data_IF_589910287111
#
_entry.id   IF_589910287111
#
_cell.length_a   1.000
_cell.length_b   1.000
_cell.length_c   1.000
_cell.angle_alpha   90.00
_cell.angle_beta   90.00
_cell.angle_gamma   90.00
#
_symmetry.space_group_name_H-M   'P 1'
#
loop_
_entity.id
_entity.type
_entity.pdbx_description
1 polymer ?
#
# COMPACT_ATOMS: atom_id res chain seq x y z
N UNK A 1 -12.23 8.34 -5.73
CA UNK A 1 -12.05 7.46 -5.20
C UNK A 1 -11.60 6.15 -6.57
N UNK A 2 -11.33 5.38 -5.88
CA UNK A 2 -10.70 4.29 -6.56
C UNK A 2 -10.44 2.86 -6.72
N UNK A 3 -11.09 2.12 -7.78
CA UNK A 3 -11.00 0.35 -7.47
C UNK A 3 -10.26 -0.31 -8.18
N UNK A 4 -9.87 -1.14 -7.45
CA UNK A 4 -8.83 -1.86 -8.23
C UNK A 4 -9.43 -3.40 -8.01
N UNK A 5 -9.30 -3.81 -9.33
CA UNK A 5 -9.60 -5.80 -9.58
C UNK A 5 -8.25 -6.10 -9.64
N UNK A 6 -7.94 -6.98 -8.71
CA UNK A 6 -6.51 -7.43 -8.64
C UNK A 6 -7.09 -9.28 -9.28
N UNK A 7 -6.25 -9.84 -10.04
CA UNK A 7 -6.81 -11.48 -10.46
C UNK A 7 -5.81 -12.24 -9.38
N UNK A 8 -4.73 -11.90 -8.85
CA UNK A 8 -4.03 -12.67 -7.76
C UNK A 8 -3.27 -11.76 -6.94
N UNK A 9 -3.49 -12.47 -5.87
CA UNK A 9 -2.80 -11.47 -5.00
C UNK A 9 -2.37 -11.93 -3.81
N UNK A 10 -1.01 -12.34 -3.54
CA UNK A 10 -0.59 -12.62 -2.55
C UNK A 10 -0.51 -11.41 -1.26
N UNK A 11 -0.83 -12.18 -0.19
CA UNK A 11 -1.21 -11.53 1.10
C UNK A 11 -0.12 -10.99 2.00
N UNK A 12 0.97 -11.66 1.75
CA UNK A 12 2.01 -11.03 2.45
C UNK A 12 3.20 -9.92 1.84
N UNK A 13 2.96 -10.00 0.90
CA UNK A 13 4.03 -9.41 -0.36
C UNK A 13 3.43 -8.40 -0.71
N UNK A 14 2.19 -8.94 -2.04
CA UNK A 14 1.59 -8.04 -2.72
C UNK A 14 0.88 -7.58 -2.08
N UNK A 15 0.20 -7.82 -1.64
CA UNK A 15 -1.19 -6.74 -1.04
C UNK A 15 -1.10 -5.38 -0.45
N UNK A 16 -0.47 -5.45 0.58
CA UNK A 16 0.77 -4.41 1.35
C UNK A 16 1.05 -3.20 0.59
N UNK A 17 2.36 -3.98 -0.58
CA UNK A 17 2.66 -2.81 -1.83
C UNK A 17 1.60 -2.58 -2.25
N UNK A 18 0.56 -3.65 -3.12
CA UNK A 18 -0.36 -2.62 -4.65
C UNK A 18 -1.41 -2.25 -3.66
N UNK A 19 -1.41 -1.86 -2.44
CA UNK A 19 -2.58 -0.91 -1.55
C UNK A 19 -1.63 0.40 -1.41
N UNK A 20 -0.66 0.47 -0.90
CA UNK A 20 0.29 1.56 -1.28
C UNK A 20 0.85 2.42 -2.50
N UNK A 21 0.71 1.86 -3.08
CA UNK A 21 0.96 2.39 -4.64
C UNK A 21 0.03 2.57 -5.39
N UNK A 22 -1.46 1.82 -5.48
CA UNK A 22 -2.93 2.53 -5.97
C UNK A 22 -3.29 4.05 -4.82
N UNK A 23 -3.24 3.63 -3.36
CA UNK A 23 -3.45 4.93 -2.69
C UNK A 23 -2.51 6.09 -3.17
N UNK A 24 -1.49 6.15 -3.30
CA UNK A 24 -0.75 7.27 -3.62
C UNK A 24 -0.52 7.72 -5.30
N UNK A 25 -0.80 6.75 -6.06
CA UNK A 25 -1.18 7.13 -7.57
C UNK A 25 -2.61 7.64 -7.65
N UNK A 26 -3.69 6.88 -6.87
CA UNK A 26 -4.97 8.14 -6.92
C UNK A 26 -5.06 9.11 -5.88
N UNK A 27 -4.16 9.58 -5.30
CA UNK A 27 -3.39 11.00 -4.56
C UNK A 27 -2.95 12.09 -5.75
N UNK A 28 -1.99 11.50 -6.51
CA UNK A 28 -1.14 12.10 -7.33
C UNK A 28 -2.06 12.68 -8.71
N UNK A 29 -3.11 11.35 -9.03
CA UNK A 29 -4.34 11.34 -10.25
C UNK A 29 -5.27 12.73 -9.55
N UNK A 30 -5.39 12.71 -8.46
CA UNK A 30 -6.45 13.56 -8.20
C UNK A 30 -6.03 14.81 -7.88
N UNK A 31 -4.83 14.99 -7.29
CA UNK A 31 -4.11 16.66 -7.28
C UNK A 31 -3.62 17.07 -9.16
N UNK A 32 -3.12 16.49 -9.93
CA UNK A 32 -2.97 16.59 -11.30
C UNK A 32 -4.62 17.14 -11.99
N UNK A 33 -5.90 16.74 -11.40
CA UNK A 33 -6.99 16.50 -11.83
C UNK A 33 -7.67 17.59 -10.90
N UNK A 34 -7.06 18.51 -9.72
CA UNK A 34 -7.99 19.68 -9.53
C UNK A 34 -8.90 18.70 -7.90
N UNK A 35 -8.31 17.50 -8.16
CA UNK A 35 -9.82 16.70 -7.48
C UNK A 35 -9.45 16.28 -5.89
N UNK A 36 -9.72 15.42 -4.84
CA UNK A 36 -9.79 15.05 -3.43
C UNK A 36 -9.70 13.94 -3.94
N UNK A 37 -8.68 13.11 -2.95
CA UNK A 37 -8.64 11.89 -2.89
C UNK A 37 -10.07 10.59 -2.00
N UNK A 38 -10.80 10.31 -2.72
CA UNK A 38 -11.73 9.10 -1.82
C UNK A 38 -11.27 7.56 -1.48
N UNK A 39 -12.42 6.88 -1.45
CA UNK A 39 -12.22 5.97 -1.07
C UNK A 39 -11.63 4.95 -2.06
N UNK A 40 -10.62 3.67 -1.31
CA UNK A 40 -9.83 3.16 -2.27
C UNK A 40 -10.10 1.72 -1.75
N UNK A 41 -11.02 0.95 -2.86
CA UNK A 41 -11.43 -0.13 -2.82
C UNK A 41 -10.63 -1.28 -3.80
N UNK A 42 -10.70 -2.24 -3.01
CA UNK A 42 -9.58 -3.71 -3.83
C UNK A 42 -10.45 -5.05 -3.57
N UNK A 43 -10.96 -5.36 -4.87
CA UNK A 43 -11.05 -6.45 -4.70
C UNK A 43 -10.11 -7.58 -5.36
N UNK A 44 -10.04 -8.54 -4.52
CA UNK A 44 -8.89 -9.60 -5.04
C UNK A 44 -9.92 -10.85 -5.50
N UNK A 45 -9.59 -11.34 -7.11
CA UNK A 45 -10.08 -12.96 -7.29
C UNK A 45 -9.38 -13.59 -6.25
N UNK A 46 -8.22 -13.94 -6.47
CA UNK A 46 -7.28 -15.48 -5.57
C UNK A 46 -6.66 -14.26 -4.84
N UNK A 47 -6.76 -14.37 -3.12
CA UNK A 47 -6.02 -14.25 -2.79
C UNK A 47 -5.77 -15.78 -1.67
N UNK A 48 -3.97 -15.39 -1.46
CA UNK A 48 -3.20 -16.55 -1.35
C UNK A 48 -2.38 -15.93 -0.11
N UNK A 49 -2.17 -17.35 0.42
CA UNK A 49 -0.98 -16.99 1.41
C UNK A 49 0.12 -18.24 0.69
N UNK A 50 1.41 -17.82 0.44
CA UNK A 50 2.70 -18.85 0.48
C UNK A 50 2.96 -20.05 2.00
N UNK A 51 3.20 -21.24 1.60
CA UNK A 51 3.55 -21.65 2.42
C UNK A 51 4.57 -21.21 3.81
N UNK A 52 5.84 -20.67 3.15
CA UNK A 52 6.82 -20.28 3.73
C UNK A 52 6.64 -18.58 4.06
N UNK A 53 5.38 -18.49 4.32
CA UNK A 53 5.26 -17.10 4.97
C UNK A 53 4.00 -17.60 6.35
N UNK A 54 3.21 -18.26 5.98
CA UNK A 54 2.67 -18.63 7.37
C UNK A 54 2.83 -18.47 8.61
N UNK A 55 4.18 -18.54 9.33
CA UNK A 55 4.85 -18.31 10.62
C UNK A 55 4.95 -17.02 10.83
N UNK A 56 5.27 -15.85 9.56
CA UNK A 56 5.40 -14.73 9.66
C UNK A 56 4.48 -14.06 9.70
N UNK A 57 3.14 -14.28 8.90
CA UNK A 57 1.75 -14.01 8.99
C UNK A 57 1.25 -14.34 10.03
N UNK A 58 1.34 -15.27 10.70
CA UNK A 58 1.14 -15.51 12.18
C UNK A 58 1.97 -14.15 13.37
N UNK A 59 3.10 -14.49 13.58
CA UNK A 59 3.76 -13.58 14.32
C UNK A 59 2.62 -11.95 13.85
N UNK A 60 2.71 -11.62 12.26
CA UNK A 60 2.12 -10.58 12.71
C UNK A 60 0.78 -10.06 12.98
N UNK A 61 -0.36 -11.35 12.99
CA UNK A 61 -1.21 -11.13 13.89
C UNK A 61 -1.50 -10.73 15.09
N UNK A 62 -0.03 -11.13 15.96
CA UNK A 62 -0.08 -10.72 17.11
C UNK A 62 0.28 -9.03 17.56
N UNK A 63 0.54 -8.50 16.54
CA UNK A 63 0.41 -7.18 16.92
C UNK A 63 -0.31 -6.71 16.53
N UNK A 64 -0.54 -5.23 17.67
CA UNK A 64 -1.63 -4.32 17.88
C UNK A 64 -1.81 -3.14 16.39
N UNK A 65 -2.65 -2.99 16.05
CA UNK A 65 -2.42 -2.08 14.80
C UNK A 65 -2.55 -0.64 15.58
N UNK A 66 -1.15 -0.02 14.96
CA UNK A 66 -1.03 1.39 15.27
C UNK A 66 -2.29 2.22 14.55
N UNK A 67 -1.55 3.93 15.10
CA UNK A 67 -2.48 4.63 14.24
C UNK A 67 -1.44 5.01 12.41
N UNK A 68 -2.42 4.76 11.80
CA UNK A 68 -2.22 5.41 10.29
C UNK A 68 -1.00 6.49 10.09
N UNK A 69 -0.23 6.35 9.61
CA UNK A 69 0.70 7.88 8.48
C UNK A 69 -0.18 8.60 7.93
N UNK A 70 0.16 9.83 7.70
CA UNK A 70 -0.49 10.33 6.75
C UNK A 70 0.91 10.36 5.61
N UNK A 71 0.59 10.58 4.07
CA UNK A 71 1.36 10.54 2.94
C UNK A 71 0.57 12.17 2.32
N UNK A 72 1.73 12.70 2.24
CA UNK A 72 1.63 14.05 1.29
C UNK A 72 2.61 14.44 -0.26
N UNK A 73 1.86 14.61 -0.88
CA UNK A 73 2.63 14.73 -2.36
C UNK A 73 3.02 16.44 -2.74
N UNK A 74 4.12 16.25 -3.18
CA UNK A 74 4.17 18.25 -3.43
C UNK A 74 3.66 18.70 -4.35
N UNK A 75 3.09 19.89 -4.99
CA UNK A 75 2.12 20.41 -5.97
C UNK A 75 3.16 20.62 -6.90
N UNK A 76 3.08 19.65 -7.80
CA UNK A 76 4.11 19.66 -9.12
C UNK A 76 3.16 18.47 -10.18
N UNK A 77 3.11 18.91 -11.56
CA UNK A 77 3.04 17.80 -11.89
C UNK A 77 3.24 16.37 -12.10
N UNK A 78 2.06 15.32 -12.32
CA UNK A 78 2.26 14.17 -12.01
C UNK A 78 3.78 13.69 -12.55
N UNK A 79 3.96 13.90 -13.94
CA UNK A 79 4.74 13.46 -15.06
C UNK A 79 6.58 14.26 -14.29
N UNK A 80 6.89 15.19 -13.45
CA UNK A 80 7.65 15.83 -12.90
C UNK A 80 8.09 15.02 -11.74
N UNK A 81 7.33 14.75 -10.59
CA UNK A 81 7.16 13.86 -9.34
C UNK A 81 8.67 12.94 -9.26
N UNK A 82 9.42 13.21 -8.29
CA UNK A 82 10.28 12.48 -8.22
C UNK A 82 10.29 12.12 -6.65
N UNK A 83 11.15 10.98 -5.88
CA UNK A 83 11.27 10.30 -4.38
C UNK A 83 11.23 10.96 -3.81
N UNK A 84 11.40 12.30 -3.80
CA UNK A 84 11.20 13.20 -3.04
C UNK A 84 10.14 14.21 -2.42
N UNK A 85 9.34 14.27 -3.41
CA UNK A 85 8.25 14.77 -3.88
C UNK A 85 7.00 13.93 -2.52
N UNK A 86 7.20 12.71 -2.27
CA UNK A 86 6.40 12.38 -1.01
C UNK A 86 6.92 12.38 0.40
N UNK A 87 5.99 12.51 1.09
CA UNK A 87 6.44 12.16 2.62
C UNK A 87 5.11 12.03 3.14
N UNK A 88 5.96 10.84 4.15
CA UNK A 88 5.08 10.12 4.80
C UNK A 88 5.73 10.12 6.56
N UNK A 89 3.99 11.23 6.77
CA UNK A 89 4.23 11.65 8.19
C UNK A 89 3.89 10.39 9.07
N UNK A 90 4.28 10.44 10.63
CA UNK A 90 3.98 9.31 11.34
C UNK A 90 3.94 8.09 11.36
N UNK A 91 4.58 7.53 10.28
CA UNK A 91 5.18 6.16 10.52
C UNK A 91 5.72 5.87 11.19
N UNK A 92 5.27 5.06 11.91
CA UNK A 92 5.73 4.35 13.49
C UNK A 92 5.39 2.72 13.29
N UNK A 93 5.90 2.33 11.86
CA UNK A 93 5.47 0.38 11.84
C UNK A 93 6.27 0.01 13.25
N UNK A 94 6.08 -1.56 13.39
CA UNK A 94 6.47 -2.49 14.35
C UNK A 94 7.50 -3.05 13.10
N UNK A 95 8.51 -3.83 14.07
CA UNK A 95 9.53 -3.94 13.74
C UNK A 95 9.69 -5.34 12.23
N UNK A 96 10.46 -4.76 10.89
CA UNK A 96 10.05 -5.71 9.60
C UNK A 96 10.04 -7.31 9.86
N UNK A 97 8.79 -7.85 9.33
CA UNK A 97 8.77 -9.68 9.05
C UNK A 97 9.05 -9.39 7.57
N UNK A 98 10.41 -10.33 7.43
CA UNK A 98 11.30 -10.83 6.04
C UNK A 98 10.27 -11.79 5.49
N UNK A 99 9.63 -12.28 4.78
CA UNK A 99 9.11 -13.39 4.15
C UNK A 99 9.96 -13.03 2.66
N UNK A 100 10.16 -14.52 2.48
CA UNK A 100 10.74 -14.80 0.92
C UNK A 100 10.06 -15.10 0.04
N UNK A 101 10.20 -14.41 -1.32
CA UNK A 101 9.82 -14.35 -2.59
C UNK A 101 9.58 -15.68 -3.09
N UNK A 102 8.45 -15.82 -3.52
CA UNK A 102 8.19 -17.39 -3.68
C UNK A 102 8.55 -17.37 -5.52
N UNK A 103 9.86 -18.33 -5.75
CA UNK A 103 10.10 -18.87 -7.11
C UNK A 103 8.86 -19.18 -8.01
#
# INVERSE_FOLDING_TARGET
HCHLTQRSGDIALGIPFNLACYAALTMAIAQETGLEPGTFAHTIVDAHIYVNHIDGLKEQLTRTPKPLPSLTIAQKPIDQLTFDDFTLDGYDPDPVIRFEVAV
#
